data_IF_869332409702
#
_entry.id   IF_869332409702
#
_cell.length_a   1.000
_cell.length_b   1.000
_cell.length_c   1.000
_cell.angle_alpha   90.00
_cell.angle_beta   90.00
_cell.angle_gamma   90.00
#
_symmetry.space_group_name_H-M   'P 1'
#
loop_
_entity.id
_entity.type
_entity.pdbx_description
1 polymer ?
#
# COMPACT_ATOMS: atom_id res chain seq x y z
N UNK A 1 -14.73 31.05 33.31
CA UNK A 1 -15.97 30.82 33.19
C UNK A 1 -15.89 30.01 31.62
N UNK A 2 -15.42 30.64 30.78
CA UNK A 2 -15.48 30.37 29.32
C UNK A 2 -15.22 29.34 28.56
N UNK A 3 -14.12 28.19 29.40
CA UNK A 3 -13.61 27.14 28.71
C UNK A 3 -14.48 25.81 28.52
N UNK A 4 -15.23 25.75 29.33
CA UNK A 4 -16.02 24.27 29.43
C UNK A 4 -16.82 24.58 28.47
N UNK A 5 -18.00 25.61 28.26
CA UNK A 5 -18.91 25.73 27.01
C UNK A 5 -18.10 25.77 25.89
N UNK A 6 -16.70 25.70 25.53
CA UNK A 6 -15.60 26.13 24.18
C UNK A 6 -16.03 24.34 23.91
N UNK A 7 -15.27 23.56 24.98
CA UNK A 7 -14.89 22.39 25.15
C UNK A 7 -16.54 21.60 24.70
N UNK A 8 -17.24 21.72 25.41
CA UNK A 8 -18.76 20.86 24.35
C UNK A 8 -18.88 21.40 23.13
N UNK A 9 -18.46 22.52 22.77
CA UNK A 9 -19.10 23.23 21.20
C UNK A 9 -18.24 21.91 20.39
N UNK A 10 -17.09 22.02 20.43
CA UNK A 10 -16.08 21.25 19.60
C UNK A 10 -16.53 19.75 19.58
N UNK A 11 -16.64 19.34 20.66
CA UNK A 11 -16.82 17.75 20.91
C UNK A 11 -18.17 17.83 20.45
N UNK A 12 -19.44 18.32 20.10
CA UNK A 12 -20.42 18.25 19.62
C UNK A 12 -20.36 18.44 18.01
N UNK A 13 -19.51 19.54 17.67
CA UNK A 13 -18.90 19.10 16.49
C UNK A 13 -18.14 18.45 15.74
N UNK A 14 -16.96 17.81 16.54
CA UNK A 14 -16.47 16.19 16.10
C UNK A 14 -17.46 15.29 15.98
N UNK A 15 -18.26 14.76 16.96
CA UNK A 15 -19.40 13.46 17.07
C UNK A 15 -20.14 14.42 15.52
N UNK A 16 -21.14 15.49 15.13
CA UNK A 16 -21.82 15.71 14.08
C UNK A 16 -20.99 15.22 13.17
N UNK A 17 -19.44 15.28 12.60
CA UNK A 17 -18.91 15.74 11.81
C UNK A 17 -18.47 14.22 11.67
N UNK A 18 -17.82 13.56 12.32
CA UNK A 18 -17.38 12.21 12.27
C UNK A 18 -18.58 11.20 12.18
N UNK A 19 -19.74 11.09 12.78
CA UNK A 19 -20.59 10.05 13.00
C UNK A 19 -20.12 9.49 14.27
N UNK A 20 -19.42 9.77 15.26
CA UNK A 20 -19.09 9.17 15.75
C UNK A 20 -19.92 9.71 17.35
N UNK A 21 -20.22 8.43 18.22
CA UNK A 21 -20.86 9.05 19.74
C UNK A 21 -19.23 9.19 20.65
N UNK A 22 -19.14 10.67 20.82
CA UNK A 22 -17.90 11.00 22.32
C UNK A 22 -18.67 11.45 22.79
N UNK A 23 -18.51 11.21 23.96
CA UNK A 23 -18.77 11.80 25.22
C UNK A 23 -17.88 12.91 26.00
N UNK A 24 -18.09 13.75 27.33
CA UNK A 24 -16.83 14.15 27.49
C UNK A 24 -16.17 13.30 28.50
N UNK A 25 -16.35 12.62 28.64
CA UNK A 25 -15.63 11.41 29.54
C UNK A 25 -14.80 10.54 28.76
N UNK A 26 -14.68 10.76 26.96
CA UNK A 26 -13.67 9.81 26.42
C UNK A 26 -12.60 11.51 26.24
N UNK A 27 -12.82 12.36 27.12
CA UNK A 27 -11.69 13.48 26.70
C UNK A 27 -10.95 13.69 28.43
N UNK A 28 -9.73 13.48 28.14
CA UNK A 28 -8.86 14.00 29.37
C UNK A 28 -8.79 15.68 29.12
N UNK A 29 -8.26 15.89 28.15
CA UNK A 29 -8.26 17.69 28.00
C UNK A 29 -8.22 17.90 26.45
N UNK A 30 -8.74 19.48 26.47
CA UNK A 30 -9.03 19.80 24.92
C UNK A 30 -8.45 21.06 25.62
N UNK A 31 -7.58 21.85 24.55
CA UNK A 31 -7.02 23.23 24.39
C UNK A 31 -6.04 23.39 22.85
N UNK A 32 -6.74 25.00 22.88
CA UNK A 32 -6.11 25.30 21.35
C UNK A 32 -4.20 24.92 21.57
N UNK A 33 -3.50 25.19 21.11
CA UNK A 33 -2.00 25.22 20.96
C UNK A 33 -1.44 26.23 19.79
N UNK A 34 -0.76 26.74 20.27
CA UNK A 34 0.22 28.02 19.22
C UNK A 34 -0.05 29.57 19.97
N UNK A 35 0.58 30.54 19.08
CA UNK A 35 -0.06 31.71 19.29
C UNK A 35 -1.45 31.76 18.99
N UNK A 36 -2.12 32.86 19.56
CA UNK A 36 -3.04 33.62 19.57
C UNK A 36 -3.08 34.49 17.78
N UNK A 37 -3.37 34.73 16.91
CA UNK A 37 -3.09 35.26 15.96
C UNK A 37 -4.71 35.29 15.37
N UNK A 38 -5.05 37.00 14.91
CA UNK A 38 -6.02 37.54 14.58
C UNK A 38 -6.76 36.80 13.54
N UNK A 39 -6.44 36.35 12.00
CA UNK A 39 -6.44 36.09 11.24
C UNK A 39 -6.30 34.24 10.82
N UNK A 40 -5.90 34.00 12.30
CA UNK A 40 -6.10 32.24 12.05
C UNK A 40 -6.59 31.57 13.13
N UNK A 41 -7.25 30.28 12.70
CA UNK A 41 -7.80 29.62 13.89
C UNK A 41 -6.30 28.85 14.50
N UNK A 42 -6.10 28.70 15.86
CA UNK A 42 -5.23 27.68 16.76
C UNK A 42 -5.69 26.43 16.33
N UNK A 43 -4.75 25.56 16.71
CA UNK A 43 -5.03 23.95 16.32
C UNK A 43 -5.53 23.39 17.64
N UNK A 44 -5.97 22.73 17.54
CA UNK A 44 -6.82 22.18 19.25
C UNK A 44 -5.98 21.17 19.33
N UNK A 45 -5.22 20.79 20.51
CA UNK A 45 -4.93 19.72 20.88
C UNK A 45 -5.70 18.80 21.86
N UNK A 46 -6.05 17.54 21.13
CA UNK A 46 -7.11 16.71 22.29
C UNK A 46 -6.50 15.55 22.58
N UNK A 47 -6.31 15.44 23.80
CA UNK A 47 -5.91 14.51 25.13
C UNK A 47 -7.07 13.46 25.33
N UNK A 48 -7.45 11.98 24.86
CA UNK A 48 -8.67 11.12 25.00
C UNK A 48 -8.17 10.39 26.07
N UNK A 49 -8.83 9.66 26.92
CA UNK A 49 -9.29 8.51 28.27
C UNK A 49 -8.32 7.28 27.17
N UNK A 50 -8.86 7.08 26.28
CA UNK A 50 -9.11 5.79 25.58
C UNK A 50 -8.37 5.57 24.01
N UNK A 51 -7.22 5.04 24.11
CA UNK A 51 -6.32 4.23 22.44
C UNK A 51 -7.68 4.20 21.46
N UNK A 52 -8.85 3.49 22.11
CA UNK A 52 -9.66 2.65 20.93
C UNK A 52 -10.27 3.79 20.21
N UNK A 53 -10.66 4.42 21.02
CA UNK A 53 -11.37 5.65 21.03
C UNK A 53 -10.22 6.98 20.08
N UNK A 54 -9.15 6.80 20.38
CA UNK A 54 -8.25 7.61 19.20
C UNK A 54 -8.40 6.91 18.10
N UNK A 55 -8.42 5.88 17.89
CA UNK A 55 -8.04 4.62 16.68
C UNK A 55 -9.61 5.15 15.70
N UNK A 56 -10.97 4.91 16.44
CA UNK A 56 -11.92 5.04 16.18
C UNK A 56 -12.13 6.41 15.13
N UNK A 57 -11.62 7.52 16.22
CA UNK A 57 -12.00 8.95 15.08
C UNK A 57 -10.64 9.06 14.36
N UNK A 58 -9.53 8.44 14.03
CA UNK A 58 -8.32 8.69 13.34
C UNK A 58 -9.17 7.68 11.70
N UNK A 59 -9.63 6.77 12.23
CA UNK A 59 -10.77 5.60 11.09
C UNK A 59 -11.32 6.60 10.53
N UNK A 60 -12.43 7.23 10.78
CA UNK A 60 -13.61 8.30 10.17
C UNK A 60 -12.74 9.33 9.73
N UNK A 61 -11.89 10.14 10.05
CA UNK A 61 -11.33 11.37 9.45
C UNK A 61 -11.56 11.55 8.05
N UNK A 62 -11.70 10.19 6.88
CA UNK A 62 -12.10 10.22 5.83
C UNK A 62 -13.09 10.88 5.14
N UNK A 63 -14.10 11.15 6.37
CA UNK A 63 -15.45 11.90 6.04
C UNK A 63 -15.38 13.25 6.32
N UNK A 64 -14.36 13.89 6.90
CA UNK A 64 -14.22 15.12 6.15
C UNK A 64 -12.77 15.79 5.13
N UNK A 65 -12.97 14.50 4.73
CA UNK A 65 -12.50 15.40 3.04
C UNK A 65 -13.65 16.33 2.22
N UNK A 66 -12.85 17.25 1.84
CA UNK A 66 -13.66 18.21 1.16
C UNK A 66 -14.48 19.13 2.27
N UNK A 67 -14.09 19.32 3.58
CA UNK A 67 -14.31 20.05 5.19
C UNK A 67 -12.58 20.88 5.04
N UNK A 68 -12.98 21.74 5.57
CA UNK A 68 -12.10 22.88 6.04
C UNK A 68 -11.02 22.33 7.59
N UNK A 69 -11.63 21.29 8.05
CA UNK A 69 -10.99 20.88 8.82
C UNK A 69 -10.36 19.14 8.51
N UNK A 70 -9.35 19.44 9.43
CA UNK A 70 -8.41 18.19 9.61
C UNK A 70 -7.89 17.63 10.37
N UNK A 71 -7.78 16.53 10.78
CA UNK A 71 -7.34 16.06 12.11
C UNK A 71 -6.36 14.88 11.66
N UNK A 72 -5.33 15.00 12.75
CA UNK A 72 -3.65 14.71 12.36
C UNK A 72 -3.38 14.11 13.87
N UNK A 73 -2.66 12.64 13.76
CA UNK A 73 -1.88 12.20 14.86
C UNK A 73 -1.13 13.16 15.54
N UNK A 74 -1.02 13.14 16.37
CA UNK A 74 -0.20 14.23 17.07
C UNK A 74 1.41 13.50 17.32
N UNK A 75 2.26 13.30 16.54
CA UNK A 75 3.54 12.25 16.34
C UNK A 75 4.72 12.99 16.59
N UNK A 76 5.95 12.58 17.13
CA UNK A 76 7.19 13.20 17.63
C UNK A 76 8.02 13.24 16.23
N UNK A 77 9.06 14.01 16.42
CA UNK A 77 9.55 14.96 15.40
C UNK A 77 10.26 14.06 14.88
N UNK A 78 11.05 12.89 15.31
CA UNK A 78 11.14 12.34 14.32
C UNK A 78 10.58 10.65 13.76
N UNK A 79 9.46 10.65 14.23
CA UNK A 79 7.63 10.14 13.78
C UNK A 79 7.59 11.18 12.37
N UNK A 80 7.19 12.32 12.66
CA UNK A 80 6.85 13.20 11.97
C UNK A 80 8.30 13.03 10.40
N UNK A 81 9.17 13.16 10.99
CA UNK A 81 10.31 13.15 9.76
C UNK A 81 10.46 12.12 8.66
N UNK A 82 10.20 10.46 9.83
CA UNK A 82 9.95 9.26 9.00
C UNK A 82 8.88 9.39 8.52
N UNK A 83 7.91 9.74 8.88
CA UNK A 83 6.32 9.86 8.36
C UNK A 83 6.27 10.58 7.17
N UNK A 84 7.36 12.36 6.86
CA UNK A 84 7.37 12.85 5.65
C UNK A 84 7.88 11.64 4.48
N UNK A 85 9.52 11.14 4.54
CA UNK A 85 10.31 10.68 4.33
C UNK A 85 9.05 9.14 3.39
N UNK A 86 8.31 8.24 4.19
CA UNK A 86 7.68 7.25 4.46
C UNK A 86 5.84 8.02 3.06
N UNK A 87 5.86 8.97 3.50
CA UNK A 87 4.84 9.64 2.44
C UNK A 87 5.48 9.78 1.19
N UNK A 88 6.56 10.06 0.82
CA UNK A 88 7.31 10.34 -0.75
C UNK A 88 7.28 9.29 -1.62
N UNK A 89 7.62 8.22 -0.57
CA UNK A 89 7.73 6.31 -1.41
C UNK A 89 6.22 5.83 -1.82
N UNK A 90 5.40 6.35 -0.86
CA UNK A 90 4.04 5.96 -0.90
C UNK A 90 3.38 6.85 -1.90
N UNK A 91 3.53 7.92 -2.00
CA UNK A 91 3.36 8.68 -3.63
C UNK A 91 4.04 8.01 -4.96
N UNK A 92 5.37 7.51 -4.73
CA UNK A 92 5.81 7.21 -6.22
C UNK A 92 5.08 5.51 -6.24
N UNK A 93 4.67 4.99 -5.01
CA UNK A 93 4.39 3.50 -5.53
C UNK A 93 2.86 4.02 -6.03
N UNK A 94 1.87 4.77 -5.71
CA UNK A 94 0.94 4.95 -5.96
C UNK A 94 0.80 5.48 -7.63
N UNK A 95 1.70 6.40 -8.11
CA UNK A 95 1.68 6.84 -9.15
C UNK A 95 1.90 5.51 -10.26
N UNK A 96 3.09 4.47 -9.41
CA UNK A 96 3.21 3.22 -10.65
C UNK A 96 1.63 2.30 -10.27
N UNK A 97 0.80 2.86 -9.71
CA UNK A 97 -0.61 2.09 -9.51
C UNK A 97 -0.28 1.05 -8.55
N UNK A 98 0.71 0.77 -7.91
CA UNK A 98 1.13 -0.59 -6.86
C UNK A 98 -0.14 0.08 -5.06
N UNK A 99 -0.95 -0.64 -4.88
CA UNK A 99 -1.14 -0.47 -4.05
C UNK A 99 -0.44 -0.54 -2.31
N UNK A 100 -0.59 0.53 -1.76
CA UNK A 100 0.63 1.10 -0.54
C UNK A 100 -0.24 2.46 0.18
N UNK A 101 0.02 1.54 1.42
CA UNK A 101 -0.93 2.19 2.20
C UNK A 101 0.09 2.33 3.80
N UNK A 102 0.34 3.23 4.84
CA UNK A 102 1.27 3.60 5.89
C UNK A 102 0.41 3.49 6.75
N UNK A 103 1.24 2.31 7.76
CA UNK A 103 0.59 1.94 8.93
C UNK A 103 2.00 1.78 9.86
N UNK A 104 1.54 2.06 11.51
CA UNK A 104 3.21 1.85 12.68
C UNK A 104 4.02 2.14 11.67
N UNK A 105 4.56 3.57 11.19
CA UNK A 105 5.72 4.17 10.85
C UNK A 105 6.11 3.21 9.45
N UNK A 106 5.88 2.10 9.20
CA UNK A 106 5.83 1.21 7.93
C UNK A 106 5.27 1.54 6.62
N UNK A 107 5.74 1.68 5.68
CA UNK A 107 5.27 1.11 4.28
C UNK A 107 4.86 -0.56 3.99
N UNK A 108 3.35 -0.46 3.82
CA UNK A 108 3.26 -1.42 3.20
C UNK A 108 2.53 -1.31 1.77
N UNK A 109 3.66 -2.46 1.26
CA UNK A 109 3.01 -2.34 -0.71
C UNK A 109 2.54 -3.78 -0.87
N UNK A 110 1.81 -4.34 -1.62
CA UNK A 110 1.46 -5.87 -1.49
C UNK A 110 1.17 -6.47 -0.57
N UNK A 111 1.06 -6.03 0.78
CA UNK A 111 0.82 -6.66 1.86
C UNK A 111 2.89 -6.75 2.73
N UNK A 112 3.39 -6.47 1.83
CA UNK A 112 4.99 -6.70 2.54
C UNK A 112 5.04 -5.27 3.48
N UNK A 113 5.87 -5.79 4.63
CA UNK A 113 6.21 -4.50 4.84
C UNK A 113 7.32 -3.85 5.15
N UNK A 114 7.71 -2.51 5.02
CA UNK A 114 9.24 -1.82 4.54
C UNK A 114 9.13 -0.89 5.63
N UNK A 115 10.12 -0.76 6.66
CA UNK A 115 10.48 0.24 7.02
C UNK A 115 11.65 1.41 6.24
N UNK A 116 11.44 2.60 6.88
CA UNK A 116 12.23 3.63 5.93
C UNK A 116 13.57 3.40 6.02
N UNK A 117 14.46 2.58 6.87
CA UNK A 117 15.69 2.39 6.45
C UNK A 117 16.44 1.14 5.31
N UNK A 118 15.27 0.25 5.26
CA UNK A 118 15.40 -0.56 3.78
C UNK A 118 14.82 0.19 2.58
N UNK A 119 13.90 0.98 2.88
CA UNK A 119 13.43 1.80 1.07
C UNK A 119 14.57 2.60 1.27
N UNK A 120 15.21 3.11 1.98
CA UNK A 120 16.25 4.09 1.52
C UNK A 120 17.65 3.43 1.05
N UNK A 121 17.86 2.23 1.56
CA UNK A 121 19.17 1.16 1.04
C UNK A 121 19.08 0.67 -0.35
N UNK A 122 17.56 0.39 -0.54
CA UNK A 122 16.84 -0.46 -1.84
C UNK A 122 15.73 0.33 -2.35
N UNK A 123 16.32 1.55 -3.21
CA UNK A 123 14.73 2.41 -3.44
C UNK A 123 13.64 1.18 -4.42
N UNK A 124 14.30 0.04 -4.77
CA UNK A 124 14.21 -0.86 -6.09
C UNK A 124 12.47 -1.41 -5.81
N UNK A 125 12.81 -2.08 -4.05
CA UNK A 125 12.08 -2.52 -3.29
C UNK A 125 10.44 -2.25 -3.61
N UNK A 126 9.96 -0.96 -3.92
CA UNK A 126 8.87 -0.66 -4.46
C UNK A 126 8.69 -1.44 -5.69
N UNK A 127 9.21 -1.79 -7.11
CA UNK A 127 8.90 -1.49 -7.62
C UNK A 127 9.45 -2.83 -8.75
N UNK A 128 9.85 -3.85 -7.82
CA UNK A 128 10.50 -5.37 -7.87
C UNK A 128 9.67 -5.84 -7.37
N UNK A 129 9.02 -7.70 -8.07
CA UNK A 129 8.23 -8.62 -7.22
C UNK A 129 6.88 -8.61 -7.18
N UNK A 130 6.22 -8.38 -8.63
CA UNK A 130 4.61 -9.25 -8.95
C UNK A 130 5.16 -9.95 -9.67
N UNK A 131 6.09 -10.64 -10.33
CA UNK A 131 6.34 -11.61 -11.24
C UNK A 131 7.30 -13.16 -11.04
N UNK A 132 8.13 -12.65 -10.02
CA UNK A 132 9.16 -13.83 -9.54
C UNK A 132 8.18 -14.57 -8.07
N UNK A 133 7.41 -14.49 -7.55
CA UNK A 133 7.12 -15.38 -6.30
C UNK A 133 5.96 -16.64 -6.35
N UNK A 134 4.97 -15.90 -7.89
CA UNK A 134 3.71 -16.56 -7.93
C UNK A 134 4.66 -18.16 -8.81
N UNK A 135 5.57 -17.48 -9.86
CA UNK A 135 6.20 -18.27 -11.05
C UNK A 135 6.98 -19.34 -10.03
N UNK A 136 7.49 -18.92 -8.77
CA UNK A 136 8.45 -19.81 -8.50
C UNK A 136 7.95 -21.37 -7.10
N UNK A 137 6.89 -20.42 -6.73
CA UNK A 137 5.73 -21.24 -5.89
C UNK A 137 5.06 -21.97 -6.84
N UNK A 138 4.30 -21.75 -8.39
CA UNK A 138 3.97 -22.57 -9.17
C UNK A 138 5.38 -23.69 -9.77
N UNK A 139 6.33 -23.32 -10.05
CA UNK A 139 7.18 -24.18 -10.63
C UNK A 139 7.68 -25.22 -9.65
N UNK A 140 7.62 -24.47 -8.18
CA UNK A 140 7.93 -25.50 -7.38
C UNK A 140 7.20 -27.39 -6.97
N UNK A 141 5.35 -26.49 -7.14
CA UNK A 141 4.56 -26.73 -6.89
C UNK A 141 4.64 -28.42 -8.19
N UNK A 142 5.08 -27.42 -9.72
CA UNK A 142 4.90 -28.90 -10.60
C UNK A 142 6.08 -29.69 -10.81
N UNK A 143 7.10 -28.99 -10.45
CA UNK A 143 8.65 -30.08 -10.26
C UNK A 143 8.32 -31.46 -8.87
N UNK A 144 7.43 -30.18 -7.83
CA UNK A 144 6.90 -31.67 -7.03
C UNK A 144 6.02 -32.76 -7.16
N UNK A 145 5.13 -32.14 -8.06
CA UNK A 145 4.13 -33.14 -9.08
C UNK A 145 4.57 -34.06 -10.22
N UNK A 146 5.57 -33.48 -11.01
CA UNK A 146 6.81 -34.20 -12.04
C UNK A 146 7.16 -35.37 -10.59
N UNK A 147 8.57 -34.98 -10.09
CA UNK A 147 9.08 -36.19 -9.44
C UNK A 147 8.22 -36.92 -8.54
N UNK A 148 7.05 -37.14 -8.08
CA UNK A 148 5.92 -37.62 -7.58
C UNK A 148 5.51 -38.33 -8.52
N UNK A 149 5.66 -38.93 -9.64
CA UNK A 149 4.92 -39.16 -11.21
C UNK A 149 6.28 -40.31 -11.56
N UNK A 150 7.22 -39.95 -11.59
CA UNK A 150 8.44 -40.64 -11.92
C UNK A 150 8.44 -41.83 -10.90
N UNK A 151 8.28 -42.07 -9.62
CA UNK A 151 8.58 -42.76 -8.51
C UNK A 151 7.52 -44.21 -8.52
N UNK A 152 6.16 -43.85 -9.64
CA UNK A 152 5.17 -45.05 -9.32
C UNK A 152 5.30 -45.88 -10.89
N UNK A 153 6.82 -45.76 -11.62
CA UNK A 153 6.57 -47.01 -12.76
C UNK A 153 7.50 -48.20 -12.64
N UNK A 154 6.89 -49.11 -12.45
CA UNK A 154 7.82 -50.16 -12.65
C UNK A 154 8.68 -50.19 -13.85
N UNK A 155 10.13 -50.61 -13.21
CA UNK A 155 10.92 -50.76 -14.70
C UNK A 155 10.45 -52.22 -15.47
N UNK A 156 9.97 -52.37 -16.52
CA UNK A 156 9.41 -53.64 -17.80
C UNK A 156 10.38 -52.91 -18.35
N UNK A 157 11.68 -53.45 -18.82
CA UNK A 157 12.21 -54.30 -20.24
C UNK A 157 12.17 -53.44 -21.63
N UNK A 158 13.07 -53.41 -22.08
CA UNK A 158 13.89 -53.20 -23.19
C UNK A 158 12.76 -53.65 -24.73
N UNK A 159 13.62 -53.20 -26.12
CA UNK A 159 13.76 -52.96 -27.10
C UNK A 159 12.67 -52.71 -28.59
N UNK A 160 13.84 -51.96 -29.18
CA UNK A 160 13.60 -52.43 -30.45
C UNK A 160 12.50 -50.94 -31.29
N UNK A 161 13.43 -49.61 -32.05
CA UNK A 161 13.77 -49.35 -33.41
C UNK A 161 12.86 -49.12 -34.55
N UNK A 162 13.45 -48.18 -35.38
CA UNK A 162 13.20 -47.75 -36.80
C UNK A 162 12.40 -46.83 -37.18
N UNK A 163 12.79 -45.39 -37.26
CA UNK A 163 12.52 -44.59 -38.08
C UNK A 163 10.87 -44.37 -38.93
N UNK A 164 10.57 -43.01 -38.65
CA UNK A 164 10.50 -42.46 -40.62
C UNK A 164 9.84 -40.76 -39.76
N UNK A 165 10.32 -40.14 -40.86
CA UNK A 165 9.73 -38.69 -41.11
C UNK A 165 10.09 -37.55 -39.60
N UNK A 166 10.90 -36.52 -40.03
CA UNK A 166 11.19 -35.69 -41.16
C UNK A 166 10.10 -35.44 -41.78
N UNK A 167 9.39 -34.18 -41.34
CA UNK A 167 8.60 -32.70 -42.30
C UNK A 167 8.21 -31.98 -41.29
N UNK A 168 8.65 -30.53 -41.19
CA UNK A 168 8.11 -29.21 -40.66
C UNK A 168 8.98 -28.68 -39.48
N UNK A 169 10.43 -28.38 -40.00
CA UNK A 169 10.58 -27.12 -39.68
C UNK A 169 10.26 -26.33 -41.23
N UNK A 170 10.02 -24.94 -40.55
CA UNK A 170 9.65 -24.29 -41.65
C UNK A 170 7.72 -23.96 -41.74
N UNK A 171 7.19 -23.46 -40.48
CA UNK A 171 5.94 -23.21 -40.35
C UNK A 171 5.41 -21.95 -38.88
N UNK A 172 6.54 -21.54 -38.99
CA UNK A 172 5.87 -20.27 -38.07
C UNK A 172 7.18 -18.47 -37.78
N UNK A 173 8.08 -19.06 -38.45
CA UNK A 173 8.85 -17.47 -38.34
C UNK A 173 8.51 -17.04 -39.61
N UNK A 174 7.46 -16.84 -40.38
CA UNK A 174 7.15 -16.37 -41.31
C UNK A 174 5.80 -15.39 -41.04
N UNK A 175 5.99 -14.77 -39.89
CA UNK A 175 4.91 -13.59 -39.50
C UNK A 175 5.14 -12.53 -38.84
N UNK A 176 6.02 -12.16 -38.52
CA UNK A 176 6.54 -10.76 -38.09
C UNK A 176 7.53 -9.90 -39.08
N UNK A 177 7.84 -10.40 -39.91
CA UNK A 177 9.06 -9.23 -41.21
C UNK A 177 7.94 -8.54 -41.90
N UNK A 178 6.41 -8.97 -41.23
CA UNK A 178 5.77 -7.92 -42.62
C UNK A 178 5.02 -7.03 -41.81
N UNK A 179 5.48 -6.41 -40.85
CA UNK A 179 4.86 -5.13 -39.58
C UNK A 179 5.67 -3.79 -39.68
N UNK A 180 7.25 -3.93 -39.77
CA UNK A 180 7.97 -3.17 -39.93
C UNK A 180 8.14 -1.67 -41.19
N UNK A 181 7.13 -2.25 -42.63
CA UNK A 181 7.31 -1.06 -43.94
C UNK A 181 6.23 -0.34 -44.05
N UNK A 182 5.62 0.32 -42.85
CA UNK A 182 4.10 0.97 -43.12
C UNK A 182 4.24 2.60 -42.84
N UNK A 183 5.16 2.90 -42.05
CA UNK A 183 5.06 4.20 -41.34
C UNK A 183 6.22 5.17 -41.77
N UNK A 184 6.88 4.59 -42.99
CA UNK A 184 7.49 5.62 -43.56
C UNK A 184 7.24 6.20 -44.96
N UNK A 185 6.43 7.46 -44.80
CA UNK A 185 6.14 7.68 -46.19
C UNK A 185 6.08 10.06 -45.40
N UNK A 186 7.24 10.14 -45.95
CA UNK A 186 7.22 11.84 -46.17
C UNK A 186 6.64 12.32 -46.88
N UNK A 187 5.73 13.61 -46.02
CA UNK A 187 5.25 15.06 -46.81
C UNK A 187 5.64 15.60 -45.64
#
# INVERSE_FOLDING_TARGET
MFREDSNIANIKTLTKELGIDLETRDFNNIYPIGKIEANKPNPIKIELTSYLKKLEILRNTYKLKGRNIFITQDLSKDDQINHKALRQHLNRAKQNNIKATIKQNKLIVNNKAYTLDQLTQNSDLILGDHEAEEFIESKEENLRKYNRRKETVPETSKTNDISKKETTAKKHEEKQTKKITRSNRPN
#
